data_IF_907565305524
#
_entry.id   IF_907565305524
#
_cell.length_a   1.000
_cell.length_b   1.000
_cell.length_c   1.000
_cell.angle_alpha   90.00
_cell.angle_beta   90.00
_cell.angle_gamma   90.00
#
_symmetry.space_group_name_H-M   'P 1'
#
loop_
_entity.id
_entity.type
_entity.pdbx_description
1 polymer ?
#
# COMPACT_ATOMS: atom_id res chain seq x y z
N UNK A 1 -50.31 19.48 -11.09
CA UNK A 1 -49.35 19.95 -9.95
C UNK A 1 -49.24 20.12 -8.86
N UNK A 2 -49.22 19.32 -7.73
CA UNK A 2 -49.18 19.60 -6.56
C UNK A 2 -48.12 19.81 -5.72
N UNK A 3 -48.70 21.18 -4.97
CA UNK A 3 -47.33 21.82 -4.40
C UNK A 3 -46.84 21.37 -3.49
N UNK A 4 -45.39 20.88 -3.17
CA UNK A 4 -45.04 20.31 -1.75
C UNK A 4 -44.56 21.62 -0.70
N UNK A 5 -45.19 21.48 0.57
CA UNK A 5 -45.57 22.43 1.42
C UNK A 5 -44.67 22.05 2.45
N UNK A 6 -43.27 22.88 2.15
CA UNK A 6 -41.98 22.47 2.76
C UNK A 6 -42.17 23.01 4.35
N UNK A 7 -43.44 23.33 4.91
CA UNK A 7 -43.47 24.18 6.70
C UNK A 7 -43.28 23.08 7.50
N UNK A 8 -43.32 21.83 7.57
CA UNK A 8 -43.17 20.85 9.01
C UNK A 8 -42.18 19.72 8.94
N UNK A 9 -40.67 20.62 8.58
CA UNK A 9 -39.78 19.52 8.53
C UNK A 9 -39.58 19.03 10.10
N UNK A 10 -39.53 20.21 11.18
CA UNK A 10 -39.29 20.64 12.71
C UNK A 10 -40.38 20.02 13.85
N UNK A 11 -40.64 18.52 13.10
CA UNK A 11 -41.62 18.22 14.35
C UNK A 11 -40.55 17.62 15.22
N UNK A 12 -40.14 18.19 16.28
CA UNK A 12 -38.91 17.90 17.44
C UNK A 12 -39.86 16.65 17.89
N UNK A 13 -39.33 15.29 17.31
CA UNK A 13 -39.68 13.78 18.28
C UNK A 13 -39.18 14.22 19.46
N UNK A 14 -39.92 14.52 20.90
CA UNK A 14 -40.14 14.30 21.90
C UNK A 14 -39.42 13.69 22.93
N UNK A 15 -39.02 12.67 22.06
CA UNK A 15 -38.12 11.22 22.50
C UNK A 15 -36.66 11.41 21.85
N UNK A 16 -36.30 12.32 21.30
CA UNK A 16 -35.40 12.52 20.30
C UNK A 16 -33.95 13.03 21.24
N UNK A 17 -33.27 12.39 21.85
CA UNK A 17 -32.01 12.56 22.66
C UNK A 17 -31.45 13.94 22.16
N UNK A 18 -31.15 14.54 23.58
CA UNK A 18 -30.41 15.74 23.25
C UNK A 18 -28.83 15.55 22.37
N UNK A 19 -28.23 16.84 21.69
CA UNK A 19 -26.88 16.33 21.49
C UNK A 19 -25.94 16.30 22.78
N UNK A 20 -26.51 17.11 24.29
CA UNK A 20 -25.42 16.62 25.17
C UNK A 20 -26.11 14.92 25.88
N UNK A 21 -27.07 14.37 25.82
CA UNK A 21 -26.90 13.28 26.25
C UNK A 21 -26.58 12.11 24.85
N UNK A 22 -26.70 12.91 23.73
CA UNK A 22 -25.99 11.83 22.37
C UNK A 22 -23.77 12.14 23.14
N UNK A 23 -23.75 12.83 23.14
CA UNK A 23 -22.48 13.30 23.92
C UNK A 23 -21.57 12.48 24.88
N UNK A 24 -22.75 12.57 25.58
CA UNK A 24 -22.15 11.36 27.16
C UNK A 24 -22.50 10.14 26.61
N UNK A 25 -23.35 9.76 26.12
CA UNK A 25 -23.29 7.87 24.98
C UNK A 25 -22.27 7.97 24.77
N UNK A 26 -21.79 9.01 23.88
CA UNK A 26 -20.46 8.39 22.81
C UNK A 26 -19.31 8.46 24.10
N UNK A 27 -18.99 9.31 25.05
CA UNK A 27 -18.02 9.19 25.76
C UNK A 27 -18.10 8.05 26.86
N UNK A 28 -19.20 7.32 27.19
CA UNK A 28 -19.10 6.00 28.10
C UNK A 28 -19.14 5.20 26.95
N UNK A 29 -19.43 5.34 25.86
CA UNK A 29 -18.73 4.01 25.07
C UNK A 29 -17.45 3.93 24.66
N UNK A 30 -17.12 5.30 24.52
CA UNK A 30 -15.25 5.22 24.12
C UNK A 30 -14.28 4.98 25.49
N UNK A 31 -14.67 5.34 26.67
CA UNK A 31 -14.30 4.89 27.87
C UNK A 31 -14.32 3.01 27.76
N UNK A 32 -15.77 2.38 27.47
CA UNK A 32 -15.46 1.19 27.36
C UNK A 32 -15.00 0.39 26.53
N UNK A 33 -14.79 0.95 25.45
CA UNK A 33 -13.86 0.17 24.35
C UNK A 33 -12.16 0.29 24.85
N UNK A 34 -11.98 1.19 25.42
CA UNK A 34 -10.40 1.43 25.94
C UNK A 34 -9.91 0.50 26.89
N UNK A 35 -10.76 -0.55 27.70
CA UNK A 35 -10.98 -1.58 28.78
C UNK A 35 -9.89 -2.26 27.70
N UNK A 36 -8.64 -2.50 27.70
CA UNK A 36 -7.74 -3.44 27.31
C UNK A 36 -7.73 -4.84 28.10
N UNK A 37 -8.13 -5.93 27.33
CA UNK A 37 -8.46 -7.28 27.57
C UNK A 37 -7.09 -7.36 28.49
N UNK A 38 -7.85 -7.82 29.89
CA UNK A 38 -6.79 -8.47 30.85
C UNK A 38 -5.25 -9.32 29.83
N UNK A 39 -4.29 -9.36 29.84
CA UNK A 39 -3.18 -10.04 29.38
C UNK A 39 -3.14 -11.09 29.96
N UNK A 40 -3.77 -12.34 29.56
CA UNK A 40 -3.70 -13.51 29.98
C UNK A 40 -1.77 -13.82 29.49
N UNK A 41 -0.90 -13.91 30.49
CA UNK A 41 0.30 -15.01 30.53
C UNK A 41 0.15 -16.37 30.03
N UNK A 42 0.12 -16.15 28.81
CA UNK A 42 0.43 -17.31 28.06
C UNK A 42 1.69 -17.66 28.23
N UNK A 43 2.59 -19.23 28.31
CA UNK A 43 3.39 -19.88 28.55
C UNK A 43 4.48 -18.89 27.34
N UNK A 44 5.74 -18.79 27.57
CA UNK A 44 6.85 -18.28 26.45
C UNK A 44 6.77 -19.41 25.23
N UNK A 45 5.82 -18.80 24.62
CA UNK A 45 5.51 -19.27 23.17
C UNK A 45 7.06 -18.73 21.83
N UNK A 46 7.79 -19.80 21.57
CA UNK A 46 8.90 -19.10 20.53
C UNK A 46 8.55 -17.97 19.68
N UNK A 47 9.14 -17.40 19.98
CA UNK A 47 8.53 -15.81 18.87
C UNK A 47 8.80 -16.86 17.72
N UNK A 48 7.56 -17.40 16.94
CA UNK A 48 7.35 -17.39 15.99
C UNK A 48 7.64 -16.40 15.03
N UNK A 49 8.49 -16.47 14.00
CA UNK A 49 9.15 -14.78 13.74
C UNK A 49 7.76 -14.62 12.38
N UNK A 50 7.07 -13.89 12.43
CA UNK A 50 5.84 -13.73 11.21
C UNK A 50 7.14 -13.72 10.23
N UNK A 51 6.53 -15.00 9.31
CA UNK A 51 6.85 -15.26 8.10
C UNK A 51 7.16 -14.35 6.99
N UNK A 52 6.26 -12.83 6.93
CA UNK A 52 6.46 -12.16 6.20
C UNK A 52 7.29 -10.92 6.55
N UNK A 53 8.28 -10.96 7.97
CA UNK A 53 9.25 -10.59 8.13
C UNK A 53 10.62 -10.81 7.29
N UNK A 54 10.42 -11.71 7.26
CA UNK A 54 11.84 -12.55 6.78
C UNK A 54 11.85 -12.34 5.35
N UNK A 55 10.76 -11.55 4.43
CA UNK A 55 11.06 -11.37 2.79
C UNK A 55 11.70 -10.02 2.88
N UNK A 56 11.16 -8.93 4.28
CA UNK A 56 11.21 -7.94 3.80
C UNK A 56 12.77 -7.31 3.29
N UNK A 57 13.50 -7.56 4.18
CA UNK A 57 14.93 -7.01 2.98
C UNK A 57 15.18 -7.42 1.75
N UNK A 58 14.64 -8.44 1.03
CA UNK A 58 14.62 -9.27 -0.28
C UNK A 58 13.73 -7.76 -0.70
N UNK A 59 12.89 -7.54 -0.44
CA UNK A 59 11.50 -6.65 -0.87
C UNK A 59 12.27 -5.46 -0.99
N UNK A 60 12.44 -5.19 0.10
CA UNK A 60 12.99 -3.84 0.63
C UNK A 60 14.61 -3.40 -1.02
N UNK A 61 15.35 -4.46 -1.09
CA UNK A 61 16.30 -4.41 -2.18
C UNK A 61 15.72 -3.81 -3.71
N UNK A 62 14.87 -5.17 -3.75
CA UNK A 62 14.39 -5.39 -5.15
C UNK A 62 13.77 -4.05 -5.86
N UNK A 63 13.03 -3.22 -4.10
CA UNK A 63 12.32 -1.82 -4.52
C UNK A 63 12.90 -1.05 -5.05
N UNK A 64 14.50 -0.95 -4.13
CA UNK A 64 15.80 -0.34 -4.72
C UNK A 64 16.30 -0.26 -5.93
N UNK A 65 16.18 -1.42 -6.12
CA UNK A 65 16.87 -2.10 -7.85
C UNK A 65 15.45 -1.49 -9.02
N UNK A 66 14.48 -0.92 -8.43
CA UNK A 66 13.42 -0.74 -9.66
C UNK A 66 13.12 0.31 -9.29
N UNK A 67 14.03 1.39 -8.40
CA UNK A 67 14.04 2.90 -8.40
C UNK A 67 15.46 3.03 -9.15
N UNK A 68 16.69 2.37 -9.12
CA UNK A 68 17.73 2.87 -10.06
C UNK A 68 17.51 2.16 -11.43
N UNK A 69 16.76 1.46 -11.62
CA UNK A 69 16.10 1.31 -12.98
C UNK A 69 14.96 2.14 -13.84
N UNK A 70 14.41 3.32 -13.05
CA UNK A 70 13.61 3.68 -13.55
C UNK A 70 14.03 4.80 -14.66
N UNK A 71 14.99 4.84 -15.29
CA UNK A 71 15.29 5.98 -16.22
C UNK A 71 15.23 4.62 -17.51
N UNK A 72 15.10 3.10 -17.43
CA UNK A 72 15.30 2.52 -18.54
C UNK A 72 13.68 2.30 -18.75
N UNK A 73 12.62 2.74 -18.14
CA UNK A 73 11.09 2.25 -18.26
C UNK A 73 10.61 2.33 -19.72
N UNK A 74 10.63 3.32 -20.48
CA UNK A 74 10.79 3.30 -21.41
C UNK A 74 11.29 2.62 -22.94
N UNK A 75 12.66 2.08 -22.26
CA UNK A 75 13.36 1.16 -23.32
C UNK A 75 12.92 0.10 -23.68
N UNK A 76 12.86 -0.21 -25.21
CA UNK A 76 11.88 -1.08 -26.06
C UNK A 76 12.28 -2.44 -25.14
N UNK A 77 11.25 -3.24 -25.51
CA UNK A 77 11.90 -4.67 -24.41
C UNK A 77 12.44 -5.95 -25.54
N UNK A 78 13.11 -5.33 -26.36
CA UNK A 78 13.64 -6.18 -27.23
C UNK A 78 15.10 -5.38 -27.19
N UNK A 79 15.63 -4.61 -26.20
CA UNK A 79 16.87 -4.15 -26.25
C UNK A 79 17.43 -5.28 -25.08
N UNK A 80 18.77 -5.19 -24.54
CA UNK A 80 19.26 -5.36 -23.38
C UNK A 80 18.78 -4.63 -22.19
N UNK A 81 18.65 -3.40 -22.35
CA UNK A 81 18.42 -2.95 -21.06
C UNK A 81 16.90 -2.74 -20.88
N UNK A 82 15.89 -2.72 -21.69
CA UNK A 82 14.58 -2.84 -21.73
C UNK A 82 14.11 -4.30 -20.83
N UNK A 83 15.37 -5.50 -21.29
CA UNK A 83 14.60 -6.98 -20.92
C UNK A 83 15.44 -6.76 -19.67
N UNK A 84 16.64 -6.19 -19.43
CA UNK A 84 17.10 -6.13 -17.81
C UNK A 84 16.24 -5.78 -16.86
N UNK A 85 15.38 -4.36 -17.39
CA UNK A 85 14.57 -3.67 -16.42
C UNK A 85 13.26 -4.43 -16.34
N UNK A 86 12.69 -4.66 -17.28
CA UNK A 86 11.41 -6.13 -16.98
C UNK A 86 11.89 -6.97 -16.08
N UNK A 87 12.65 -7.77 -15.63
CA UNK A 87 13.61 -8.45 -15.09
C UNK A 87 13.44 -8.18 -13.50
N UNK A 88 14.20 -7.10 -13.33
CA UNK A 88 14.30 -6.09 -11.85
C UNK A 88 13.31 -5.80 -11.00
N UNK A 89 11.32 -5.05 -12.54
CA UNK A 89 10.50 -5.31 -11.86
C UNK A 89 9.73 -6.61 -11.47
N UNK A 90 9.89 -7.45 -12.99
CA UNK A 90 9.64 -9.01 -12.36
C UNK A 90 9.56 -9.54 -10.90
N UNK A 91 10.87 -9.33 -10.62
CA UNK A 91 11.84 -10.06 -9.64
C UNK A 91 11.16 -9.15 -8.49
N UNK A 92 10.87 -8.02 -8.09
CA UNK A 92 10.56 -7.19 -7.06
C UNK A 92 8.89 -7.47 -7.04
N UNK A 93 8.14 -7.94 -8.12
CA UNK A 93 6.95 -7.68 -7.99
C UNK A 93 5.87 -9.73 -7.29
N UNK A 94 6.80 -10.45 -8.03
CA UNK A 94 7.16 -11.56 -8.05
C UNK A 94 7.62 -12.15 -6.09
N UNK A 95 8.41 -11.04 -5.76
CA UNK A 95 8.73 -11.20 -3.95
C UNK A 95 7.86 -10.39 -3.67
N UNK A 96 6.57 -9.47 -3.88
CA UNK A 96 5.49 -8.97 -2.89
C UNK A 96 4.37 -10.37 -3.24
N UNK A 97 4.15 -10.33 -4.42
CA UNK A 97 2.98 -11.57 -4.46
C UNK A 97 3.42 -12.75 -3.48
N UNK A 98 4.68 -13.15 -3.59
CA UNK A 98 5.03 -14.04 -2.16
C UNK A 98 4.76 -14.14 -1.04
N UNK A 99 4.76 -12.37 -0.54
CA UNK A 99 4.08 -11.76 0.05
C UNK A 99 2.69 -12.11 0.49
N UNK A 100 1.89 -11.37 -0.20
CA UNK A 100 0.63 -11.45 -0.36
C UNK A 100 -0.19 -12.95 -0.09
N UNK A 101 0.63 -13.77 -1.04
CA UNK A 101 0.03 -14.98 -1.27
C UNK A 101 -0.19 -16.11 0.47
N UNK A 102 1.14 -15.23 1.51
CA UNK A 102 1.12 -15.56 2.72
C UNK A 102 -0.48 -15.95 3.48
N UNK A 103 -0.40 -16.77 4.36
CA UNK A 103 -1.77 -16.64 5.85
C UNK A 103 -1.34 -15.23 6.41
N UNK A 104 -2.70 -14.33 6.70
CA UNK A 104 -2.20 -13.58 7.76
C UNK A 104 -1.56 -12.88 8.54
N UNK A 105 -0.74 -11.94 8.39
CA UNK A 105 -0.14 -11.64 9.24
C UNK A 105 -0.40 -11.83 11.12
N UNK A 106 0.53 -12.44 11.84
CA UNK A 106 -0.17 -12.49 13.17
C UNK A 106 0.91 -11.37 13.95
N UNK A 107 1.25 -10.27 13.49
CA UNK A 107 2.01 -9.17 14.61
C UNK A 107 1.82 -8.22 13.46
N UNK A 108 1.75 -6.88 14.13
CA UNK A 108 1.80 -5.66 13.44
C UNK A 108 3.56 -5.74 12.33
N UNK A 109 4.24 -6.00 12.93
CA UNK A 109 5.65 -5.58 11.75
C UNK A 109 5.18 -6.65 10.40
N UNK A 110 4.53 -8.19 10.46
CA UNK A 110 3.95 -8.56 10.05
C UNK A 110 2.73 -8.16 8.48
N UNK A 111 2.11 -7.05 9.56
CA UNK A 111 1.15 -6.22 9.29
C UNK A 111 1.72 -5.55 8.19
N UNK A 112 2.80 -4.49 8.69
CA UNK A 112 3.69 -3.54 7.92
C UNK A 112 4.48 -4.23 6.64
N UNK A 113 4.62 -5.40 6.78
CA UNK A 113 5.65 -5.87 5.60
C UNK A 113 4.94 -6.73 4.63
N UNK A 114 3.49 -6.66 5.01
CA UNK A 114 2.44 -6.89 4.32
C UNK A 114 1.73 -5.74 3.35
N UNK A 115 1.54 -4.75 4.27
CA UNK A 115 1.26 -3.22 3.74
C UNK A 115 2.22 -2.60 2.48
N UNK A 116 3.41 -2.90 2.64
CA UNK A 116 4.79 -2.62 1.80
C UNK A 116 5.08 -3.74 0.57
N UNK A 117 4.48 -4.74 0.46
CA UNK A 117 4.43 -5.64 -0.77
C UNK A 117 3.19 -5.18 -1.24
N UNK A 118 1.81 -4.76 -0.71
CA UNK A 118 0.77 -4.48 -1.21
C UNK A 118 1.11 -3.23 -1.85
N UNK A 119 1.62 -2.04 -1.57
CA UNK A 119 2.44 -1.37 -2.33
C UNK A 119 2.93 -1.20 -3.72
N UNK A 120 4.26 -2.06 -3.46
CA UNK A 120 4.44 -2.48 -4.60
C UNK A 120 3.85 -3.23 -5.98
N UNK A 121 2.90 -4.20 -5.37
CA UNK A 121 1.59 -4.60 -6.37
C UNK A 121 0.76 -4.11 -6.50
N UNK A 122 0.41 -2.81 -5.68
CA UNK A 122 -0.21 -1.66 -6.62
C UNK A 122 -0.04 -0.56 -7.42
N UNK A 123 1.24 -0.50 -7.23
CA UNK A 123 2.00 0.66 -8.28
C UNK A 123 1.85 0.21 -9.68
N UNK A 124 1.25 1.25 -10.14
CA UNK A 124 1.23 1.41 -11.50
C UNK A 124 -0.27 0.34 -12.06
N UNK A 125 -0.86 -0.12 -11.17
CA UNK A 125 -2.34 -0.99 -11.22
C UNK A 125 -3.43 -0.16 -10.90
N UNK A 126 -2.96 1.10 -9.53
CA UNK A 126 -4.05 2.40 -9.26
C UNK A 126 -3.84 3.49 -10.66
N UNK A 127 -5.28 2.94 -11.65
CA UNK A 127 -5.66 4.34 -12.47
C UNK A 127 -5.16 5.26 -12.43
N UNK A 128 -4.46 6.08 -13.30
CA UNK A 128 -4.27 7.84 -13.14
C UNK A 128 -5.74 8.26 -12.71
N UNK A 129 -5.43 9.53 -11.92
CA UNK A 129 -6.64 10.09 -12.06
C UNK A 129 -7.01 11.04 -13.38
N UNK A 130 -8.12 10.62 -14.09
CA UNK A 130 -8.14 11.49 -15.15
C UNK A 130 -8.60 13.08 -14.84
N UNK A 131 -8.91 13.07 -13.62
CA UNK A 131 -9.82 14.20 -13.35
C UNK A 131 -10.91 15.42 -13.67
N UNK A 132 -11.95 14.27 -14.48
CA UNK A 132 -12.72 14.56 -15.14
C UNK A 132 -14.17 14.53 -13.61
N UNK A 133 -14.00 14.28 -12.85
CA UNK A 133 -14.96 13.65 -11.98
C UNK A 133 -15.19 12.79 -11.84
N UNK A 134 -15.22 11.75 -12.94
CA UNK A 134 -15.28 10.43 -12.49
C UNK A 134 -14.73 9.50 -12.43
N UNK A 135 -13.22 9.93 -11.36
CA UNK A 135 -12.29 8.87 -10.98
C UNK A 135 -12.58 7.94 -9.82
N UNK A 136 -14.09 8.15 -9.28
CA UNK A 136 -14.34 7.69 -8.00
C UNK A 136 -15.08 6.59 -8.50
N UNK A 137 -15.82 6.78 -9.49
CA UNK A 137 -16.46 6.03 -9.92
C UNK A 137 -15.90 4.60 -11.07
N UNK A 138 -14.64 5.12 -12.07
CA UNK A 138 -13.83 4.69 -12.59
C UNK A 138 -12.67 3.56 -11.81
N UNK A 139 -12.23 4.16 -10.95
CA UNK A 139 -11.25 3.24 -9.87
C UNK A 139 -11.39 3.16 -8.36
N UNK A 140 -12.68 2.66 -7.59
CA UNK A 140 -13.39 2.75 -6.84
C UNK A 140 -13.01 1.60 -6.02
N UNK A 141 -11.91 0.31 -6.78
CA UNK A 141 -11.74 -0.59 -5.46
C UNK A 141 -10.19 -0.11 -5.28
N UNK A 142 -9.56 0.11 -6.37
CA UNK A 142 -7.84 0.88 -6.34
C UNK A 142 -7.76 2.01 -5.34
N UNK A 143 -8.45 3.02 -5.17
CA UNK A 143 -8.72 3.52 -4.11
C UNK A 143 -8.97 3.36 -2.37
N UNK A 144 -10.03 1.94 -2.84
CA UNK A 144 -9.75 1.94 -1.27
C UNK A 144 -8.96 0.67 -1.17
N UNK A 145 -8.26 0.32 -1.79
CA UNK A 145 -7.13 -0.46 -1.85
C UNK A 145 -5.77 0.42 -1.85
N UNK A 146 -5.72 1.64 -2.15
CA UNK A 146 -4.91 2.47 -1.45
C UNK A 146 -4.90 2.94 0.02
N UNK A 147 -6.02 3.32 0.25
CA UNK A 147 -6.46 3.68 1.44
C UNK A 147 -6.02 2.80 2.70
N UNK A 148 -6.77 1.49 2.45
CA UNK A 148 -6.45 0.22 2.94
C UNK A 148 -4.64 0.20 3.71
N UNK A 149 -4.11 0.31 2.54
CA UNK A 149 -2.34 0.20 2.70
C UNK A 149 -1.84 1.15 3.50
N UNK A 150 -1.98 2.35 3.18
CA UNK A 150 -2.27 3.44 4.17
C UNK A 150 -2.82 3.46 5.52
N UNK A 151 -3.67 2.57 5.59
CA UNK A 151 -4.31 2.69 7.34
C UNK A 151 -3.46 1.28 7.99
N UNK A 152 -2.79 -0.16 7.33
CA UNK A 152 -2.65 -0.78 7.76
C UNK A 152 -0.75 -0.40 8.01
N UNK A 153 -0.48 0.73 7.24
CA UNK A 153 1.11 1.19 7.41
C UNK A 153 1.16 2.10 8.35
N UNK A 154 -0.04 2.99 8.87
CA UNK A 154 -0.06 3.59 10.09
C UNK A 154 -0.73 2.87 10.83
N UNK A 155 -1.13 1.79 11.29
CA UNK A 155 -1.63 1.12 11.89
C UNK A 155 -0.13 0.39 13.11
N UNK A 156 0.89 -0.27 11.61
CA UNK A 156 2.29 -0.95 11.78
C UNK A 156 2.85 -0.13 12.16
N UNK A 157 3.14 1.12 12.16
CA UNK A 157 4.06 2.08 12.43
C UNK A 157 5.07 2.33 11.65
N UNK A 158 4.95 1.79 10.29
CA UNK A 158 5.88 1.46 8.86
C UNK A 158 6.08 2.69 8.30
N UNK A 159 7.41 3.06 7.84
CA UNK A 159 7.44 4.19 7.00
C UNK A 159 7.48 3.46 5.31
N UNK A 160 7.17 4.21 4.65
CA UNK A 160 6.67 3.66 2.94
C UNK A 160 8.50 2.93 2.54
N UNK A 161 8.54 2.16 1.50
CA UNK A 161 9.89 2.07 0.68
C UNK A 161 10.42 3.13 0.03
N UNK A 162 11.55 3.39 0.86
CA UNK A 162 12.63 4.95 -0.19
C UNK A 162 12.39 4.68 -1.74
N UNK A 163 12.14 6.11 -1.27
CA UNK A 163 11.83 6.36 -3.43
C UNK A 163 10.44 6.04 -3.50
N UNK A 164 9.83 5.83 -3.01
CA UNK A 164 8.00 5.25 -3.24
C UNK A 164 7.71 7.08 -2.85
N UNK A 165 6.93 7.18 -4.48
CA UNK A 165 6.38 8.93 -4.64
C UNK A 165 4.68 8.88 -4.28
N UNK A 166 4.19 7.77 -3.79
CA UNK A 166 2.78 7.58 -3.67
C UNK A 166 2.23 6.52 -4.86
N UNK A 167 0.49 6.34 -4.59
CA UNK A 167 -0.23 5.12 -5.40
C UNK A 167 -0.28 5.97 -6.76
N UNK A 168 -0.18 7.42 -6.80
CA UNK A 168 -0.53 7.59 -8.38
C UNK A 168 -1.88 9.16 -8.24
N UNK A 169 -3.01 8.65 -7.05
CA UNK A 169 -4.24 9.19 -6.93
C UNK A 169 -3.93 10.60 -6.17
N UNK A 170 -2.32 10.55 -5.57
CA UNK A 170 -1.94 11.73 -5.48
C UNK A 170 -1.97 13.09 -5.96
N UNK A 171 -2.20 14.44 -5.85
CA UNK A 171 -1.72 15.78 -6.51
C UNK A 171 0.11 15.92 -6.77
N UNK A 172 0.19 15.79 -7.82
CA UNK A 172 1.52 16.23 -7.72
C UNK A 172 2.11 14.68 -8.06
N UNK A 173 1.50 13.42 -8.19
CA UNK A 173 2.32 12.06 -8.22
C UNK A 173 3.21 12.32 -9.66
N UNK A 174 3.12 13.01 -10.64
CA UNK A 174 3.79 12.80 -11.92
C UNK A 174 4.84 13.46 -11.80
N UNK A 175 4.44 14.82 -11.05
CA UNK A 175 5.80 15.56 -10.78
C UNK A 175 7.03 14.74 -9.46
N UNK A 176 6.57 14.53 -8.69
CA UNK A 176 6.99 13.27 -7.36
C UNK A 176 7.83 12.09 -8.08
N UNK A 177 7.14 11.60 -9.38
CA UNK A 177 7.79 10.32 -10.12
C UNK A 177 8.95 11.34 -10.86
N UNK A 178 9.01 12.50 -11.13
CA UNK A 178 9.71 13.14 -12.53
C UNK A 178 10.78 13.68 -11.74
N UNK A 179 10.46 13.95 -10.63
CA UNK A 179 11.59 14.10 -9.73
C UNK A 179 12.59 13.02 -9.03
N UNK A 180 12.02 12.33 -8.50
CA UNK A 180 12.81 10.98 -8.22
C UNK A 180 13.71 10.41 -9.33
N UNK A 181 13.18 10.03 -10.76
CA UNK A 181 13.54 9.73 -12.07
C UNK A 181 15.30 10.72 -12.13
N UNK A 182 14.48 12.36 -12.02
CA UNK A 182 15.62 13.08 -12.20
C UNK A 182 17.04 12.74 -11.40
N UNK A 183 16.53 12.87 -9.53
CA UNK A 183 17.36 12.21 -9.05
C UNK A 183 18.58 11.03 -9.29
N UNK A 184 18.33 10.43 -9.74
CA UNK A 184 18.84 8.83 -9.94
C UNK A 184 19.43 9.39 -11.12
N UNK A 185 19.43 10.27 -12.05
CA UNK A 185 20.79 10.71 -13.17
C UNK A 185 20.56 9.76 -14.53
N UNK A 186 21.52 8.33 -14.07
CA UNK A 186 21.72 7.60 -15.36
C UNK A 186 21.12 6.49 -14.71
N UNK A 187 20.17 6.34 -13.77
CA UNK A 187 20.17 5.17 -12.84
C UNK A 187 21.56 4.00 -13.28
N UNK A 188 20.94 2.88 -12.54
CA UNK A 188 21.61 1.33 -12.51
C UNK A 188 20.57 0.85 -13.23
N UNK A 189 21.80 -0.69 -14.01
CA UNK A 189 21.02 -2.31 -13.96
C UNK A 189 21.62 -2.90 -13.17
N UNK A 190 21.20 -4.15 -12.34
CA UNK A 190 21.98 -5.21 -11.59
C UNK A 190 22.65 -5.66 -12.61
N UNK A 191 23.59 -6.37 -12.48
CA UNK A 191 24.47 -7.18 -13.16
C UNK A 191 23.76 -8.34 -13.53
N UNK A 192 23.00 -9.64 -12.45
CA UNK A 192 21.99 -10.61 -12.58
C UNK A 192 20.73 -10.24 -13.79
N UNK A 193 20.57 -9.18 -14.26
CA UNK A 193 19.62 -8.78 -15.25
C UNK A 193 20.20 -8.45 -16.51
N UNK A 194 21.63 -7.79 -16.26
CA UNK A 194 21.76 -7.39 -17.57
C UNK A 194 22.91 -9.06 -17.66
N UNK A 195 23.00 -10.07 -17.10
CA UNK A 195 23.20 -11.32 -17.32
C UNK A 195 21.94 -12.10 -17.59
N UNK A 196 20.56 -11.08 -17.66
CA UNK A 196 19.33 -11.95 -18.43
C UNK A 196 18.61 -13.46 -17.12
N UNK A 197 19.20 -12.46 -16.20
CA UNK A 197 18.77 -13.97 -14.98
C UNK A 197 17.47 -13.24 -14.75
N UNK A 198 16.53 -13.99 -14.20
CA UNK A 198 14.92 -13.49 -13.48
C UNK A 198 15.53 -13.80 -11.58
N UNK A 199 16.35 -13.23 -11.77
CA UNK A 199 16.70 -12.89 -9.88
C UNK A 199 18.39 -13.37 -9.33
N UNK A 200 18.73 -12.28 -8.47
CA UNK A 200 19.97 -12.42 -7.85
C UNK A 200 20.56 -14.10 -7.40
N UNK A 201 19.69 -14.66 -6.79
CA UNK A 201 20.31 -15.72 -6.98
C UNK A 201 20.03 -16.86 -7.99
N UNK A 202 19.81 -16.67 -9.24
CA UNK A 202 19.95 -17.50 -10.41
C UNK A 202 20.19 -18.64 -10.50
N UNK A 203 20.14 -19.55 -9.57
CA UNK A 203 20.29 -21.24 -9.99
C UNK A 203 18.93 -21.45 -10.80
N UNK A 204 19.63 -21.88 -12.14
CA UNK A 204 18.51 -22.76 -13.00
C UNK A 204 17.29 -23.44 -12.45
N UNK A 205 16.42 -22.86 -12.33
CA UNK A 205 15.05 -24.02 -12.51
C UNK A 205 15.07 -23.93 -14.14
N UNK A 206 15.71 -25.16 -14.49
CA UNK A 206 15.58 -25.71 -15.92
C UNK A 206 14.51 -26.16 -16.10
#
# INVERSE_FOLDING_TARGET
MPSLNLRNVLRRDPDRPTLRQRAAALKTAATKAIRRPEQSTSPTANQQVDPHIALLPALRQAFAWTRDAAPFVDEPSSSPEGRAYTAVAHHCWGLSSRIIAMPSPATPAGLGALALALTVWAEGSIGKAENDGLDHERYPEERRLAAAVRAMMSVAGIDPLPGWVGFGDEPGSDDAWQAMVRRQGHGSLPAWALAGKSGPDGASEA
#
